data_IF_496269343928
#
_entry.id   IF_496269343928
#
_cell.length_a   1.000
_cell.length_b   1.000
_cell.length_c   1.000
_cell.angle_alpha   90.00
_cell.angle_beta   90.00
_cell.angle_gamma   90.00
#
_symmetry.space_group_name_H-M   'P 1'
#
loop_
_entity.id
_entity.type
_entity.pdbx_description
1 polymer ?
#
# COMPACT_ATOMS: atom_id res chain seq x y z
N UNK A 1 5.02 -41.42 -3.74
CA UNK A 1 6.40 -42.16 -4.01
C UNK A 1 6.24 -40.79 -5.70
N UNK A 2 7.54 -40.20 -5.95
CA UNK A 2 7.78 -39.11 -7.20
C UNK A 2 8.02 -40.15 -8.71
N UNK A 3 7.53 -39.82 -9.52
CA UNK A 3 7.83 -40.38 -10.97
C UNK A 3 9.13 -40.05 -11.74
N UNK A 4 9.84 -40.54 -11.94
CA UNK A 4 10.93 -40.86 -12.64
C UNK A 4 10.84 -39.52 -14.02
N UNK A 5 9.53 -39.08 -14.21
CA UNK A 5 9.33 -38.03 -15.28
C UNK A 5 9.54 -36.78 -14.06
N UNK A 6 8.73 -36.65 -13.24
CA UNK A 6 8.66 -35.60 -11.93
C UNK A 6 9.69 -34.95 -11.66
N UNK A 7 10.74 -36.08 -11.14
CA UNK A 7 12.47 -35.72 -10.57
C UNK A 7 12.82 -35.68 -11.69
N UNK A 8 12.57 -36.04 -13.41
CA UNK A 8 13.47 -35.10 -14.41
C UNK A 8 13.43 -33.62 -14.42
N UNK A 9 12.23 -33.29 -14.33
CA UNK A 9 11.87 -31.73 -14.48
C UNK A 9 12.28 -31.10 -13.28
N UNK A 10 12.18 -31.73 -12.35
CA UNK A 10 12.76 -30.88 -11.05
C UNK A 10 14.47 -30.42 -11.09
N UNK A 11 14.79 -31.71 -11.16
CA UNK A 11 16.29 -31.38 -11.59
C UNK A 11 17.02 -30.73 -12.38
N UNK A 12 15.85 -30.86 -13.63
CA UNK A 12 16.15 -29.50 -14.70
C UNK A 12 16.14 -28.07 -13.95
N UNK A 13 14.89 -28.23 -13.60
CA UNK A 13 14.81 -26.21 -13.02
C UNK A 13 15.77 -26.31 -11.56
N UNK A 14 16.22 -27.35 -11.32
CA UNK A 14 17.01 -27.07 -9.71
C UNK A 14 18.81 -26.12 -10.56
N UNK A 15 18.60 -27.63 -12.10
CA UNK A 15 20.17 -26.73 -12.80
C UNK A 15 19.68 -25.20 -12.91
N UNK A 16 18.73 -25.24 -13.48
CA UNK A 16 18.37 -23.74 -13.68
C UNK A 16 19.01 -22.41 -13.01
N UNK A 17 18.05 -22.61 -11.72
CA UNK A 17 17.57 -22.13 -10.40
C UNK A 17 19.46 -22.00 -9.71
N UNK A 18 20.25 -23.22 -10.00
CA UNK A 18 21.44 -23.12 -9.49
C UNK A 18 22.18 -22.18 -10.60
N UNK A 19 22.20 -22.10 -12.14
CA UNK A 19 22.51 -21.44 -12.55
C UNK A 19 22.53 -19.95 -12.37
N UNK A 20 21.57 -19.34 -12.38
CA UNK A 20 21.14 -18.13 -12.29
C UNK A 20 21.69 -17.37 -11.14
N UNK A 21 21.39 -18.52 -9.79
CA UNK A 21 22.24 -18.25 -8.62
C UNK A 21 23.71 -17.62 -8.43
N UNK A 22 24.47 -18.85 -8.90
CA UNK A 22 26.07 -18.61 -9.37
C UNK A 22 26.30 -17.15 -9.95
N UNK A 23 25.52 -16.65 -11.03
CA UNK A 23 25.48 -15.86 -11.71
C UNK A 23 25.18 -14.30 -11.01
N UNK A 24 24.41 -14.35 -10.16
CA UNK A 24 23.63 -13.34 -9.06
C UNK A 24 25.01 -13.00 -8.36
N UNK A 25 25.53 -14.13 -7.55
CA UNK A 25 26.27 -14.45 -6.59
C UNK A 25 27.22 -13.44 -6.80
N UNK A 26 27.96 -13.91 -8.48
CA UNK A 26 29.34 -13.64 -9.32
C UNK A 26 29.10 -12.09 -9.44
N UNK A 27 27.50 -11.83 -9.82
CA UNK A 27 27.78 -9.91 -9.92
C UNK A 27 27.71 -9.00 -8.81
N UNK A 28 27.23 -9.88 -7.42
CA UNK A 28 26.79 -9.53 -6.27
C UNK A 28 28.64 -8.87 -5.42
N UNK A 29 29.36 -10.13 -5.80
CA UNK A 29 30.83 -10.38 -5.64
C UNK A 29 31.56 -9.06 -5.89
N UNK A 30 31.20 -8.68 -7.18
CA UNK A 30 32.05 -7.30 -8.23
C UNK A 30 31.46 -6.10 -7.61
N UNK A 31 29.81 -6.10 -7.41
CA UNK A 31 29.74 -5.05 -6.73
C UNK A 31 30.15 -4.60 -5.28
N UNK A 32 30.03 -5.53 -4.61
CA UNK A 32 30.37 -5.59 -3.28
C UNK A 32 31.96 -5.40 -3.01
N UNK A 33 32.73 -5.92 -3.34
CA UNK A 33 34.30 -6.07 -3.80
C UNK A 33 35.22 -4.86 -4.63
N UNK A 34 34.50 -4.51 -4.73
CA UNK A 34 35.06 -3.38 -6.34
C UNK A 34 34.83 -2.00 -6.23
N UNK A 35 33.28 -1.95 -5.69
CA UNK A 35 33.11 0.07 -5.81
C UNK A 35 32.80 0.65 -4.71
N UNK A 36 32.85 0.55 -3.41
CA UNK A 36 32.07 1.44 -2.52
C UNK A 36 33.00 1.52 -1.47
N UNK A 37 34.37 0.50 -1.22
CA UNK A 37 34.81 0.70 0.60
C UNK A 37 35.98 1.53 0.32
N UNK A 38 36.44 1.99 -1.51
CA UNK A 38 37.37 2.53 -1.47
C UNK A 38 36.67 4.15 -1.49
N UNK A 39 35.65 4.36 -2.61
CA UNK A 39 34.63 5.78 -2.57
C UNK A 39 34.36 6.13 -1.14
N UNK A 40 33.70 5.55 -0.52
CA UNK A 40 33.25 6.05 1.30
C UNK A 40 34.46 6.38 2.04
N UNK A 41 35.65 6.15 1.77
CA UNK A 41 36.50 6.84 3.21
C UNK A 41 37.03 8.11 1.95
N UNK A 42 36.51 8.54 0.85
CA UNK A 42 36.77 9.18 0.01
C UNK A 42 35.45 10.98 0.21
N UNK A 43 34.73 10.22 0.55
CA UNK A 43 32.82 11.11 0.47
C UNK A 43 32.62 11.55 1.87
N UNK A 44 32.92 11.11 2.78
CA UNK A 44 31.84 11.30 4.56
C UNK A 44 33.13 12.68 4.99
N UNK A 45 33.20 13.69 4.02
CA UNK A 45 33.73 14.99 4.58
C UNK A 45 32.60 16.05 4.32
N UNK A 46 32.14 15.56 3.14
CA UNK A 46 31.31 16.39 2.15
C UNK A 46 29.58 16.63 2.23
N UNK A 47 28.68 14.65 2.59
CA UNK A 47 28.10 14.18 2.47
C UNK A 47 27.17 14.96 3.61
N UNK A 48 25.87 15.15 2.93
CA UNK A 48 24.18 15.49 4.52
C UNK A 48 23.95 14.28 5.19
N UNK A 49 24.22 14.03 6.11
CA UNK A 49 23.55 12.67 7.21
C UNK A 49 22.75 12.07 6.83
N UNK A 50 21.71 12.62 6.07
CA UNK A 50 20.54 11.61 5.35
C UNK A 50 20.98 11.23 3.99
N UNK A 51 21.64 11.42 3.73
CA UNK A 51 22.44 10.86 2.58
C UNK A 51 23.09 9.49 3.08
N UNK A 52 24.27 10.24 3.70
CA UNK A 52 24.74 8.51 4.62
C UNK A 52 23.89 7.45 5.07
N UNK A 53 22.60 7.68 5.91
CA UNK A 53 21.58 6.99 6.17
C UNK A 53 21.17 6.20 4.84
N UNK A 54 21.12 6.83 4.27
CA UNK A 54 20.46 5.86 2.70
C UNK A 54 21.41 5.00 1.93
N UNK A 55 22.57 5.83 1.92
CA UNK A 55 23.62 4.87 1.46
C UNK A 55 24.29 3.50 1.98
N UNK A 56 24.21 3.87 3.12
CA UNK A 56 24.16 2.92 4.64
C UNK A 56 23.05 1.76 4.42
N UNK A 57 21.68 1.93 3.97
CA UNK A 57 20.81 1.18 4.02
C UNK A 57 21.07 0.27 2.62
N UNK A 58 21.33 1.06 1.50
CA UNK A 58 21.46 0.44 0.54
C UNK A 58 22.32 -0.62 0.58
N UNK A 59 23.79 -0.33 0.75
CA UNK A 59 24.54 -1.26 1.12
C UNK A 59 24.28 -2.66 2.11
N UNK A 60 23.85 -2.38 3.50
CA UNK A 60 22.89 -3.43 3.93
C UNK A 60 21.76 -3.97 3.50
N UNK A 61 21.19 -3.49 2.75
CA UNK A 61 20.16 -4.63 1.79
C UNK A 61 20.87 -5.58 0.69
N UNK A 62 21.66 -4.89 -0.12
CA UNK A 62 22.91 -5.36 -0.96
C UNK A 62 23.20 -6.32 -0.31
N UNK A 63 24.08 -6.76 1.01
CA UNK A 63 24.30 -7.64 1.55
C UNK A 63 23.64 -9.20 2.34
N UNK A 64 22.24 -8.61 2.78
CA UNK A 64 21.39 -9.17 3.46
C UNK A 64 21.12 -9.99 1.52
N UNK A 65 21.00 -9.26 0.45
CA UNK A 65 20.41 -10.14 -0.59
C UNK A 65 21.28 -11.32 -1.15
N UNK A 66 22.64 -10.52 -0.97
CA UNK A 66 24.10 -11.54 -1.37
C UNK A 66 24.22 -13.06 -1.07
N UNK A 67 23.89 -12.33 0.81
CA UNK A 67 23.78 -13.40 1.90
C UNK A 67 22.67 -14.46 1.51
N UNK A 68 21.27 -13.91 1.24
CA UNK A 68 20.18 -15.05 1.18
C UNK A 68 20.36 -15.99 -0.22
N UNK A 69 20.89 -15.03 -1.66
CA UNK A 69 21.67 -15.72 -2.99
C UNK A 69 22.47 -16.92 -2.39
N UNK A 70 23.50 -16.75 -1.45
CA UNK A 70 24.10 -18.02 -1.14
C UNK A 70 23.50 -18.98 -0.34
N UNK A 71 22.85 -18.54 0.37
CA UNK A 71 22.17 -19.98 1.38
C UNK A 71 21.00 -20.31 0.86
N UNK A 72 20.61 -20.01 -0.29
CA UNK A 72 19.36 -20.65 -1.85
C UNK A 72 20.48 -21.62 -2.45
N UNK A 73 21.63 -21.14 -2.47
CA UNK A 73 22.68 -21.79 -3.56
C UNK A 73 22.80 -23.30 -2.55
N UNK A 74 23.31 -22.95 -1.47
CA UNK A 74 23.38 -24.36 -0.52
C UNK A 74 21.88 -25.20 -0.64
N UNK A 75 21.30 -24.60 -0.41
CA UNK A 75 19.59 -25.04 -0.55
C UNK A 75 19.86 -26.40 -2.17
N UNK A 76 19.85 -25.45 -2.78
CA UNK A 76 19.69 -26.39 -4.01
C UNK A 76 21.01 -27.48 -4.66
N UNK A 77 22.20 -27.12 -3.94
CA UNK A 77 23.30 -28.28 -4.00
C UNK A 77 22.62 -29.63 -3.01
N UNK A 78 21.82 -29.05 -1.40
CA UNK A 78 21.46 -30.16 -1.15
C UNK A 78 20.47 -31.15 -2.06
N UNK A 79 19.75 -30.26 -2.57
CA UNK A 79 18.53 -30.82 -3.13
C UNK A 79 19.24 -31.87 -4.40
N UNK A 80 20.06 -31.37 -4.89
CA UNK A 80 20.72 -32.10 -5.85
C UNK A 80 21.05 -32.97 -5.47
N UNK A 81 21.90 -33.16 -4.27
CA UNK A 81 22.65 -33.72 -3.73
C UNK A 81 21.75 -35.04 -3.22
N UNK A 82 20.26 -35.22 -2.99
CA UNK A 82 19.35 -35.70 -2.51
C UNK A 82 18.60 -36.59 -3.87
N UNK A 83 18.90 -36.00 -4.69
CA UNK A 83 18.50 -37.04 -6.11
C UNK A 83 18.96 -37.34 -6.28
N UNK A 84 20.84 -37.04 -6.46
CA UNK A 84 21.51 -38.24 -6.82
C UNK A 84 22.03 -39.41 -5.74
N UNK A 85 21.48 -39.42 -4.77
CA UNK A 85 21.37 -40.41 -3.74
C UNK A 85 20.17 -41.06 -3.45
N UNK A 86 18.96 -40.54 -4.49
CA UNK A 86 17.43 -41.39 -4.68
C UNK A 86 16.79 -40.75 -3.44
N UNK A 87 17.44 -39.78 -2.31
CA UNK A 87 16.60 -39.35 -1.09
C UNK A 87 15.86 -38.35 -1.39
N UNK A 88 15.57 -37.64 -2.32
CA UNK A 88 14.60 -36.68 -2.69
C UNK A 88 13.18 -36.97 -2.82
N UNK A 89 12.42 -35.85 -2.40
CA UNK A 89 10.94 -36.14 -2.09
C UNK A 89 10.52 -36.85 -0.41
N UNK A 90 11.52 -37.13 0.56
CA UNK A 90 11.43 -37.57 1.70
C UNK A 90 12.33 -36.06 2.71
N UNK A 91 11.45 -36.19 3.58
CA UNK A 91 12.04 -35.25 4.76
C UNK A 91 13.25 -35.61 5.34
N UNK A 92 14.41 -35.40 5.59
CA UNK A 92 15.17 -35.66 6.24
C UNK A 92 14.66 -35.41 7.96
N UNK A 93 14.14 -34.84 8.52
CA UNK A 93 13.78 -34.90 9.69
C UNK A 93 12.84 -36.16 9.96
N UNK A 94 11.90 -36.35 9.56
CA UNK A 94 10.77 -37.00 10.10
C UNK A 94 10.93 -38.28 8.79
N UNK A 95 11.38 -38.14 7.81
CA UNK A 95 11.29 -39.40 6.67
C UNK A 95 10.24 -39.48 5.86
N UNK A 96 9.17 -38.86 6.08
CA UNK A 96 7.90 -38.59 5.27
C UNK A 96 7.83 -38.22 4.34
N UNK A 97 6.92 -38.79 3.06
CA UNK A 97 7.21 -38.50 2.00
C UNK A 97 6.40 -36.82 1.90
N UNK A 98 7.22 -36.17 1.20
CA UNK A 98 6.91 -34.73 1.00
C UNK A 98 5.81 -34.40 0.04
N UNK A 99 4.86 -33.53 -0.54
CA UNK A 99 3.87 -33.55 -1.15
C UNK A 99 4.64 -33.13 -2.27
N UNK A 100 4.25 -33.40 -4.22
CA UNK A 100 4.76 -33.27 -5.09
C UNK A 100 3.93 -31.38 -5.19
N UNK A 101 3.21 -31.23 -4.72
CA UNK A 101 2.68 -29.50 -5.08
C UNK A 101 3.91 -29.19 -3.96
N UNK A 102 4.03 -29.20 -3.16
CA UNK A 102 5.13 -28.75 -2.61
C UNK A 102 6.36 -28.32 -3.29
N UNK A 103 6.82 -29.56 -3.63
CA UNK A 103 8.07 -29.58 -4.61
C UNK A 103 7.92 -28.96 -5.76
N UNK A 104 6.97 -29.10 -6.61
CA UNK A 104 6.74 -28.06 -7.40
C UNK A 104 6.86 -26.89 -7.29
N UNK A 105 5.92 -26.24 -6.10
CA UNK A 105 6.33 -24.71 -5.34
C UNK A 105 7.77 -24.18 -5.23
N UNK A 106 8.41 -25.28 -4.20
CA UNK A 106 9.49 -24.54 -3.94
C UNK A 106 10.79 -25.96 -3.98
N UNK A 107 11.00 -26.58 -4.83
CA UNK A 107 11.92 -27.44 -6.03
C UNK A 107 13.11 -27.73 -4.73
N UNK A 108 14.40 -26.73 -4.01
CA UNK A 108 14.68 -26.69 -3.35
C UNK A 108 14.68 -26.71 -2.03
N UNK A 109 13.48 -27.47 -1.50
CA UNK A 109 13.67 -27.98 0.04
C UNK A 109 13.57 -29.47 0.10
N UNK A 110 14.42 -29.97 0.64
CA UNK A 110 14.58 -31.29 1.73
C UNK A 110 13.80 -31.31 2.82
N UNK A 111 13.45 -30.53 3.43
CA UNK A 111 12.20 -30.83 4.37
C UNK A 111 10.53 -30.67 4.34
N UNK A 112 9.86 -31.01 5.09
CA UNK A 112 8.42 -31.38 5.07
C UNK A 112 7.86 -29.43 5.59
N UNK A 113 6.48 -29.58 5.29
CA UNK A 113 6.23 -28.21 6.52
C UNK A 113 6.69 -28.13 7.84
N UNK A 114 6.08 -29.37 8.65
CA UNK A 114 6.78 -29.09 9.94
C UNK A 114 8.03 -28.41 10.20
N UNK A 115 8.75 -29.51 9.50
CA UNK A 115 10.30 -29.26 9.96
C UNK A 115 11.07 -28.32 9.14
N UNK A 116 10.64 -27.54 8.36
CA UNK A 116 11.10 -26.56 7.56
C UNK A 116 12.01 -25.63 8.53
N UNK A 117 13.23 -24.96 8.07
CA UNK A 117 13.95 -24.47 8.95
C UNK A 117 13.30 -22.90 8.83
N UNK A 118 13.03 -21.96 7.99
CA UNK A 118 12.47 -20.80 7.92
C UNK A 118 11.06 -20.58 8.46
N UNK A 119 10.35 -21.54 9.31
CA UNK A 119 9.37 -21.15 10.68
C UNK A 119 10.09 -20.43 11.27
N UNK A 120 10.40 -19.26 11.60
CA UNK A 120 10.67 -18.14 12.15
C UNK A 120 9.17 -16.97 12.15
N UNK A 121 8.09 -17.65 12.90
CA UNK A 121 7.40 -16.44 13.42
C UNK A 121 8.03 -15.80 14.60
N UNK A 122 8.89 -14.38 14.68
CA UNK A 122 9.23 -13.58 15.69
C UNK A 122 8.10 -13.43 17.04
N UNK A 123 9.09 -14.20 17.76
CA UNK A 123 8.21 -14.34 19.17
C UNK A 123 8.84 -13.09 19.80
N UNK A 124 9.52 -12.30 19.46
CA UNK A 124 10.25 -11.12 19.71
C UNK A 124 9.47 -10.16 19.11
N UNK A 125 7.96 -9.94 19.26
CA UNK A 125 7.16 -9.04 18.58
C UNK A 125 6.75 -7.77 19.93
N UNK A 126 7.20 -6.26 20.01
CA UNK A 126 7.49 -5.46 20.61
C UNK A 126 5.94 -5.47 21.47
N UNK A 127 6.34 -5.45 22.98
CA UNK A 127 4.96 -5.51 24.25
C UNK A 127 3.84 -4.55 24.05
N UNK A 128 4.11 -3.60 23.02
CA UNK A 128 3.54 -2.38 22.26
C UNK A 128 2.31 -3.29 21.25
N UNK A 129 3.04 -4.03 20.83
CA UNK A 129 1.68 -4.68 19.83
C UNK A 129 0.56 -5.89 20.91
N UNK A 130 0.96 -5.98 21.72
CA UNK A 130 0.24 -6.80 23.03
C UNK A 130 -1.31 -5.73 23.47
N UNK A 131 -0.38 -4.48 23.56
CA UNK A 131 -1.22 -3.50 23.92
C UNK A 131 -1.75 -2.88 23.10
N UNK A 132 -1.69 -2.69 21.77
CA UNK A 132 -1.87 -1.90 21.11
C UNK A 132 -2.88 -2.89 20.44
N UNK A 133 -3.85 -2.85 20.66
CA UNK A 133 -5.60 -3.20 19.36
C UNK A 133 -5.30 -2.58 18.38
N UNK A 134 -5.43 -2.85 17.24
CA UNK A 134 -5.40 -1.97 15.97
C UNK A 134 -6.79 -1.08 16.24
N UNK A 135 -6.48 0.26 15.95
CA UNK A 135 -7.51 1.19 16.12
C UNK A 135 -8.75 0.47 15.02
N UNK A 136 -9.71 -0.13 15.79
CA UNK A 136 -10.88 -0.79 14.92
C UNK A 136 -10.23 -1.72 14.02
N UNK A 137 -11.17 -3.22 14.16
CA UNK A 137 -11.22 -3.63 13.02
C UNK A 137 -12.13 -2.75 12.03
N UNK A 138 -11.91 -2.63 10.34
CA UNK A 138 -13.18 -2.08 9.58
C UNK A 138 -14.12 -3.09 9.47
N UNK A 139 -14.56 -4.04 10.33
CA UNK A 139 -15.48 -4.68 10.40
C UNK A 139 -16.76 -4.02 11.10
N UNK A 140 -18.03 -3.45 10.31
CA UNK A 140 -18.90 -2.70 10.44
C UNK A 140 -20.32 -3.78 11.03
N UNK A 141 -19.57 -4.83 11.47
CA UNK A 141 -20.34 -6.12 12.22
C UNK A 141 -21.21 -5.47 13.85
N UNK A 142 -20.40 -4.50 14.08
CA UNK A 142 -21.26 -4.17 15.75
C UNK A 142 -21.57 -2.64 16.02
N UNK A 143 -22.74 -1.98 14.37
CA UNK A 143 -22.91 -0.84 14.84
C UNK A 143 -24.25 -0.95 16.16
N UNK A 144 -24.13 -0.37 16.82
CA UNK A 144 -24.55 -0.05 18.24
C UNK A 144 -24.87 1.52 17.86
N UNK A 145 -25.98 2.08 17.59
CA UNK A 145 -26.30 3.68 16.93
C UNK A 145 -26.35 4.16 18.21
N UNK A 146 -26.22 3.60 19.63
CA UNK A 146 -26.11 4.40 20.81
C UNK A 146 -24.69 4.71 21.45
N UNK A 147 -23.77 4.14 20.68
CA UNK A 147 -22.29 3.80 21.20
C UNK A 147 -21.58 4.90 20.49
N UNK A 148 -21.54 6.49 20.97
CA UNK A 148 -21.21 7.25 20.23
C UNK A 148 -19.69 6.84 19.81
N UNK A 149 -19.27 5.74 18.85
CA UNK A 149 -17.83 5.91 18.27
C UNK A 149 -18.25 7.04 17.54
N UNK A 150 -17.04 7.72 18.04
CA UNK A 150 -16.37 8.85 17.13
C UNK A 150 -15.70 8.39 15.42
N UNK A 151 -16.28 9.09 14.72
CA UNK A 151 -15.57 8.71 13.27
C UNK A 151 -14.03 9.58 13.65
N UNK A 152 -12.86 9.34 13.36
CA UNK A 152 -11.66 9.88 13.61
C UNK A 152 -11.58 10.86 12.51
N UNK A 153 -12.37 10.91 11.70
CA UNK A 153 -12.60 12.32 10.72
C UNK A 153 -12.80 13.77 11.19
N UNK A 154 -13.41 13.82 12.43
CA UNK A 154 -13.40 14.79 13.50
C UNK A 154 -12.85 15.16 14.52
N UNK A 155 -11.82 14.07 14.57
CA UNK A 155 -10.29 14.13 15.68
C UNK A 155 -9.88 15.68 15.98
N UNK A 156 -9.90 16.58 14.91
CA UNK A 156 -9.02 17.89 15.11
C UNK A 156 -10.29 18.96 15.35
N UNK A 157 -11.74 18.73 15.29
CA UNK A 157 -12.84 19.60 15.44
C UNK A 157 -12.68 19.67 17.08
N UNK A 158 -12.58 18.15 17.46
CA UNK A 158 -12.84 17.81 18.61
C UNK A 158 -11.80 18.66 19.61
N UNK A 159 -10.33 18.46 19.89
CA UNK A 159 -9.61 19.65 19.59
C UNK A 159 -9.29 20.54 19.85
N UNK A 160 -9.74 21.02 18.43
CA UNK A 160 -10.26 22.91 18.42
C UNK A 160 -11.47 23.46 19.56
N UNK A 161 -11.86 22.41 19.52
CA UNK A 161 -13.26 22.93 20.86
C UNK A 161 -12.06 23.52 22.06
N UNK A 162 -10.87 22.99 22.64
CA UNK A 162 -10.46 23.20 23.39
C UNK A 162 -9.23 24.84 23.12
N UNK A 163 -9.26 24.95 21.65
CA UNK A 163 -8.45 26.29 21.85
C UNK A 163 -7.49 26.03 20.55
N UNK A 164 -7.98 27.10 19.40
CA UNK A 164 -7.23 27.07 18.34
C UNK A 164 -6.28 28.22 18.54
N UNK A 165 -5.53 28.93 17.28
CA UNK A 165 -5.52 30.36 17.46
C UNK A 165 -6.22 31.02 16.38
N UNK A 166 -7.70 30.16 16.19
CA UNK A 166 -8.58 30.90 14.68
C UNK A 166 -9.78 31.93 15.94
N UNK A 167 -9.92 32.84 15.10
CA UNK A 167 -11.47 33.51 15.80
C UNK A 167 -12.34 33.31 15.35
N UNK A 168 -13.50 34.42 15.74
CA UNK A 168 -14.93 34.04 15.73
C UNK A 168 -14.75 34.48 14.25
N UNK A 169 -14.34 34.95 13.24
CA UNK A 169 -14.48 35.97 12.41
C UNK A 169 -13.91 34.81 11.16
N UNK A 170 -13.46 33.54 11.43
CA UNK A 170 -13.07 32.68 10.53
C UNK A 170 -14.02 31.50 10.31
N UNK A 171 -14.41 31.46 10.89
CA UNK A 171 -15.81 30.55 10.82
C UNK A 171 -17.60 31.03 10.31
N UNK A 172 -17.76 30.48 9.47
CA UNK A 172 -19.69 30.80 9.68
C UNK A 172 -20.33 30.23 10.75
N UNK A 173 -21.18 31.01 11.42
CA UNK A 173 -22.53 30.09 12.03
C UNK A 173 -22.62 31.25 13.63
N UNK A 174 -23.31 30.51 14.45
CA UNK A 174 -23.44 31.42 15.68
C UNK A 174 -22.83 31.88 16.40
N UNK A 175 -22.15 33.34 16.24
CA UNK A 175 -20.92 33.93 16.89
C UNK A 175 -21.10 33.99 18.44
N UNK A 176 -22.25 33.53 18.82
CA UNK A 176 -23.05 34.27 20.69
C UNK A 176 -22.47 33.20 21.26
N UNK A 177 -22.22 31.75 20.80
CA UNK A 177 -21.73 30.46 21.38
C UNK A 177 -20.47 29.66 20.65
N UNK A 178 -19.30 30.12 21.47
CA UNK A 178 -17.55 29.40 20.83
C UNK A 178 -17.82 28.18 20.91
N UNK A 179 -18.48 27.01 21.36
CA UNK A 179 -18.47 26.14 21.69
C UNK A 179 -19.27 25.15 20.31
N UNK A 180 -20.37 26.23 19.71
CA UNK A 180 -21.55 25.56 18.35
C UNK A 180 -20.59 25.71 17.18
N UNK A 181 -19.71 26.59 17.28
CA UNK A 181 -18.35 27.12 16.01
C UNK A 181 -18.15 25.73 15.56
N UNK A 182 -17.52 24.64 16.10
CA UNK A 182 -17.33 22.94 16.11
C UNK A 182 -18.13 22.43 15.93
N UNK A 183 -19.60 22.26 16.13
CA UNK A 183 -20.18 21.51 16.04
C UNK A 183 -21.09 20.95 15.36
N UNK A 184 -20.76 21.76 14.00
CA UNK A 184 -21.39 21.33 12.82
C UNK A 184 -20.87 20.54 12.00
N UNK A 185 -21.79 19.37 11.44
CA UNK A 185 -21.26 18.67 10.30
C UNK A 185 -20.08 19.54 8.94
N UNK A 186 -19.31 19.67 8.68
CA UNK A 186 -18.37 19.77 7.92
C UNK A 186 -18.91 19.60 6.61
N UNK A 187 -19.83 20.31 5.72
CA UNK A 187 -19.92 20.38 4.34
C UNK A 187 -18.71 20.44 3.72
N UNK A 188 -18.02 20.74 4.10
CA UNK A 188 -16.41 21.02 3.24
C UNK A 188 -15.79 20.13 3.29
N UNK A 189 -16.30 18.68 2.65
CA UNK A 189 -15.69 17.38 2.59
C UNK A 189 -15.10 17.57 0.78
N UNK A 190 -14.20 16.34 0.42
CA UNK A 190 -13.68 16.86 -0.84
C UNK A 190 -14.79 16.71 -2.08
N UNK A 191 -16.64 16.60 -1.15
CA UNK A 191 -17.41 16.83 -2.73
C UNK A 191 -18.24 18.18 -2.20
N UNK A 192 -17.87 19.52 -3.29
CA UNK A 192 -18.81 20.38 -2.92
C UNK A 192 -20.32 20.59 -2.91
N UNK A 193 -20.77 21.17 -1.50
CA UNK A 193 -22.24 21.03 -1.36
C UNK A 193 -23.16 20.95 -3.13
N UNK A 194 -22.64 21.81 -4.09
CA UNK A 194 -23.10 21.67 -5.25
C UNK A 194 -22.47 20.75 -6.30
N UNK A 195 -22.10 20.01 -5.87
CA UNK A 195 -21.22 18.43 -6.92
C UNK A 195 -22.05 18.06 -7.90
N UNK A 196 -21.45 17.73 -9.21
CA UNK A 196 -21.95 16.90 -9.86
C UNK A 196 -20.87 15.81 -10.46
N UNK A 197 -20.96 14.72 -9.99
CA UNK A 197 -20.20 13.16 -10.16
C UNK A 197 -20.60 12.40 -11.34
N UNK A 198 -20.08 11.53 -11.87
CA UNK A 198 -20.34 11.27 -13.07
C UNK A 198 -19.88 9.64 -12.92
N UNK A 199 -21.24 8.80 -12.30
CA UNK A 199 -20.65 7.05 -12.56
C UNK A 199 -20.82 6.16 -14.21
N UNK A 200 -20.28 5.27 -14.17
CA UNK A 200 -20.63 4.06 -15.27
C UNK A 200 -20.74 3.18 -13.72
N UNK A 201 -21.28 2.05 -14.59
CA UNK A 201 -21.66 0.41 -14.74
C UNK A 201 -20.61 -0.13 -14.01
N UNK A 202 -20.28 -1.36 -13.88
CA UNK A 202 -19.12 -2.06 -13.56
C UNK A 202 -18.53 -2.39 -15.36
N UNK A 203 -19.45 -2.13 -16.22
CA UNK A 203 -18.92 -2.33 -17.53
C UNK A 203 -18.52 -1.33 -18.50
N UNK A 204 -18.71 0.02 -17.56
CA UNK A 204 -18.57 1.38 -18.24
C UNK A 204 -19.02 1.75 -19.38
N UNK A 205 -20.59 1.13 -19.70
CA UNK A 205 -21.54 1.54 -20.44
C UNK A 205 -22.55 2.38 -20.23
N UNK A 206 -23.23 2.65 -19.13
CA UNK A 206 -24.09 2.84 -18.84
C UNK A 206 -23.54 4.60 -17.83
N UNK A 207 -23.04 5.66 -18.28
CA UNK A 207 -22.81 6.72 -17.87
C UNK A 207 -24.11 7.65 -17.19
N UNK A 208 -24.02 7.81 -15.74
CA UNK A 208 -24.75 8.49 -15.66
C UNK A 208 -24.64 9.86 -14.40
N UNK A 209 -24.66 10.74 -14.71
CA UNK A 209 -24.50 12.14 -14.05
C UNK A 209 -25.30 12.07 -12.34
N UNK A 210 -25.00 12.03 -11.35
CA UNK A 210 -25.66 12.42 -10.11
C UNK A 210 -25.13 13.75 -9.38
N UNK A 211 -26.09 14.09 -9.06
CA UNK A 211 -26.19 15.41 -8.27
C UNK A 211 -26.28 15.09 -6.88
N UNK A 212 -25.95 16.35 -6.27
CA UNK A 212 -26.18 16.48 -5.11
C UNK A 212 -27.83 16.99 -5.08
N UNK A 213 -28.40 16.45 -3.42
CA UNK A 213 -29.83 16.76 -3.68
C UNK A 213 -30.08 18.46 -3.05
N UNK A 214 -28.92 18.67 -2.46
CA UNK A 214 -28.55 20.70 -2.24
C UNK A 214 -28.84 21.64 -3.26
N UNK A 215 -27.79 20.93 -4.85
CA UNK A 215 -27.71 21.36 -6.05
C UNK A 215 -29.52 21.39 -7.08
N UNK A 216 -30.06 20.04 -6.48
CA UNK A 216 -31.56 20.20 -6.96
C UNK A 216 -32.67 21.25 -6.01
N UNK A 217 -32.39 21.08 -5.32
CA UNK A 217 -32.98 22.08 -4.14
C UNK A 217 -32.67 23.63 -4.78
N UNK A 218 -31.55 23.60 -5.01
CA UNK A 218 -30.80 25.27 -5.18
C UNK A 218 -31.81 25.53 -6.69
N UNK A 219 -31.32 24.83 -7.81
CA UNK A 219 -31.69 24.64 -8.74
C UNK A 219 -33.20 25.17 -8.92
N UNK A 220 -34.22 24.55 -7.86
CA UNK A 220 -35.79 24.87 -7.88
C UNK A 220 -35.65 25.87 -7.45
N UNK A 221 -34.64 26.56 -6.55
CA UNK A 221 -35.09 28.16 -5.75
C UNK A 221 -34.59 29.13 -6.44
N UNK A 222 -33.98 28.62 -7.49
CA UNK A 222 -33.73 29.82 -8.75
C UNK A 222 -34.76 29.87 -9.94
N UNK A 223 -35.07 28.66 -10.29
CA UNK A 223 -36.50 28.25 -11.01
C UNK A 223 -38.00 29.35 -10.89
N UNK A 224 -37.78 28.84 -9.55
CA UNK A 224 -38.72 29.82 -8.60
C UNK A 224 -39.29 31.47 -8.83
N UNK A 225 -37.79 32.05 -8.45
CA UNK A 225 -37.39 33.66 -8.37
C UNK A 225 -37.20 34.20 -9.80
N UNK A 226 -37.19 33.07 -10.69
CA UNK A 226 -37.23 33.20 -12.15
C UNK A 226 -36.53 34.12 -12.68
N UNK A 227 -34.74 34.08 -11.73
CA UNK A 227 -33.52 34.14 -11.88
C UNK A 227 -32.54 32.76 -12.52
N UNK A 228 -31.77 32.62 -13.65
CA UNK A 228 -30.74 31.82 -13.85
C UNK A 228 -29.35 31.88 -12.98
N UNK A 229 -29.07 32.48 -12.17
CA UNK A 229 -27.73 32.43 -11.38
C UNK A 229 -27.95 33.59 -10.37
N UNK A 230 -27.30 33.43 -9.27
CA UNK A 230 -27.17 34.22 -7.81
C UNK A 230 -26.87 35.70 -8.35
N UNK A 231 -26.24 35.93 -8.93
CA UNK A 231 -25.58 37.14 -9.77
C UNK A 231 -26.34 37.75 -10.96
N UNK A 232 -27.68 37.03 -11.24
CA UNK A 232 -28.80 38.06 -12.08
C UNK A 232 -28.73 37.01 -13.50
N UNK A 233 -29.52 36.99 -14.23
CA UNK A 233 -29.76 36.73 -15.62
C UNK A 233 -29.16 37.39 -16.51
N UNK A 234 -28.10 36.05 -16.90
CA UNK A 234 -26.83 36.47 -17.89
C UNK A 234 -27.48 36.94 -19.26
N UNK A 235 -27.46 37.92 -19.76
CA UNK A 235 -27.85 38.10 -20.94
C UNK A 235 -27.25 37.23 -21.97
N UNK A 236 -28.19 36.56 -22.85
CA UNK A 236 -28.15 35.67 -23.90
C UNK A 236 -27.27 36.17 -25.14
N UNK A 237 -26.10 36.54 -25.45
CA UNK A 237 -25.12 37.05 -26.49
C UNK A 237 -25.67 36.07 -27.52
N UNK A 238 -26.19 36.22 -28.65
CA UNK A 238 -25.64 35.37 -30.19
C UNK A 238 -24.85 35.15 -30.35
N UNK A 239 -23.70 36.42 -30.16
CA UNK A 239 -22.74 36.25 -30.51
C UNK A 239 -21.65 35.87 -30.11
N UNK A 240 -20.60 35.45 -30.65
CA UNK A 240 -19.05 35.17 -29.62
C UNK A 240 -18.42 36.78 -29.70
N UNK A 241 -17.88 36.91 -28.60
CA UNK A 241 -17.35 37.80 -27.95
C UNK A 241 -16.02 38.52 -28.90
N UNK A 242 -15.90 37.10 -29.31
CA UNK A 242 -14.33 37.43 -30.64
C UNK A 242 -14.38 36.98 -31.77
N UNK A 243 -15.87 37.29 -32.11
CA UNK A 243 -16.01 37.36 -33.49
C UNK A 243 -16.37 39.01 -33.73
N UNK A 244 -15.84 40.17 -34.03
CA UNK A 244 -15.99 41.50 -34.46
C UNK A 244 -17.34 40.99 -35.68
N UNK A 245 -18.33 41.66 -35.20
CA UNK A 245 -19.42 41.93 -35.77
C UNK A 245 -19.19 42.47 -37.53
N UNK A 246 -19.42 41.95 -38.59
CA UNK A 246 -19.68 42.24 -39.93
C UNK A 246 -21.22 41.44 -40.29
N UNK A 247 -21.69 42.66 -40.63
CA UNK A 247 -23.82 42.40 -40.78
C UNK A 247 -24.17 41.31 -40.99
#
# INVERSE_FOLDING_TARGET
>A
MLTQQQLASLKSELLEIKKELTHNIHEDEETVGSGNAREMELSMYDNHPADLGTELFERERDFALAVHSESELVKVDQALKAIDAGTYGKCEVCGQEIPFERLEAIPNTTFCVEHSPEQLLPNDRPVEEELLKPAVDNSFAYRDKRSGVKDYEDSFQEVARYGTSETPSDFEGDFNDYNDLYEGDLKDGFTEEYETFIGTDLEGKDVKTYTSEEKVEYEETLDKEGIEAPFGDVPYKYTDGYVDGEE
#
